data_IF_725055999428
#
_entry.id   IF_725055999428
#
_cell.length_a   1.000
_cell.length_b   1.000
_cell.length_c   1.000
_cell.angle_alpha   90.00
_cell.angle_beta   90.00
_cell.angle_gamma   90.00
#
_symmetry.space_group_name_H-M   'P 1'
#
loop_
_entity.id
_entity.type
_entity.pdbx_description
1 polymer ?
#
# COMPACT_ATOMS: atom_id res chain seq x y z
N UNK A 1 -16.43 38.68 43.41
CA UNK A 1 -16.99 38.17 42.17
C UNK A 1 -16.15 38.07 40.83
N UNK A 2 -15.66 39.08 40.36
CA UNK A 2 -14.77 39.29 39.50
C UNK A 2 -13.91 38.26 39.12
N UNK A 3 -13.13 37.26 40.60
CA UNK A 3 -11.52 36.87 39.90
C UNK A 3 -11.89 35.61 39.66
N UNK A 4 -13.27 35.18 39.80
CA UNK A 4 -13.49 33.67 40.00
C UNK A 4 -13.91 33.40 38.51
N UNK A 5 -14.77 34.09 37.77
CA UNK A 5 -15.46 33.65 36.37
C UNK A 5 -13.69 33.81 35.34
N UNK A 6 -12.35 34.88 36.11
CA UNK A 6 -11.09 34.35 35.16
C UNK A 6 -10.49 33.50 35.42
N UNK A 7 -10.25 32.92 36.72
CA UNK A 7 -10.24 31.23 36.88
C UNK A 7 -11.24 30.44 35.77
N UNK A 8 -12.09 30.05 35.54
CA UNK A 8 -12.81 29.58 35.16
C UNK A 8 -12.75 29.19 33.62
N UNK A 9 -12.56 30.32 33.50
CA UNK A 9 -12.13 30.90 31.43
C UNK A 9 -10.65 30.10 31.46
N UNK A 10 -10.03 30.65 32.39
CA UNK A 10 -8.46 30.36 31.76
C UNK A 10 -8.61 28.83 32.12
N UNK A 11 -8.70 27.69 32.82
CA UNK A 11 -9.14 26.57 33.17
C UNK A 11 -9.43 26.01 31.88
N UNK A 12 -10.78 26.58 31.27
CA UNK A 12 -11.29 25.36 29.94
C UNK A 12 -10.61 26.26 28.73
N UNK A 13 -9.13 27.15 29.02
CA UNK A 13 -8.99 27.19 27.87
C UNK A 13 -7.10 26.82 27.64
N UNK A 14 -6.98 26.22 28.70
CA UNK A 14 -5.95 25.03 28.58
C UNK A 14 -6.83 24.11 28.26
N UNK A 15 -7.75 23.41 28.91
CA UNK A 15 -8.30 21.82 28.47
C UNK A 15 -8.88 22.06 27.12
N UNK A 16 -9.09 23.02 26.68
CA UNK A 16 -9.92 22.96 25.25
C UNK A 16 -8.25 22.92 24.02
N UNK A 17 -7.21 23.85 25.04
CA UNK A 17 -5.64 23.38 23.60
C UNK A 17 -5.48 21.92 24.00
N UNK A 18 -5.77 21.30 24.76
CA UNK A 18 -5.03 19.77 24.77
C UNK A 18 -6.06 18.71 24.16
N UNK A 19 -7.44 18.97 24.05
CA UNK A 19 -7.73 18.12 22.77
C UNK A 19 -7.05 18.16 21.61
N UNK A 20 -6.72 19.46 20.80
CA UNK A 20 -6.17 19.78 19.52
C UNK A 20 -4.92 18.68 19.30
N UNK A 21 -4.52 17.87 20.73
CA UNK A 21 -2.69 17.21 19.95
C UNK A 21 -2.93 15.92 19.68
N UNK A 22 -4.06 15.37 20.21
CA UNK A 22 -4.13 14.08 20.32
C UNK A 22 -4.86 13.19 18.58
N UNK A 23 -5.27 14.18 17.74
CA UNK A 23 -6.01 13.58 16.36
C UNK A 23 -5.03 13.62 15.42
N UNK A 24 -3.56 14.46 15.68
CA UNK A 24 -2.50 14.19 14.83
C UNK A 24 -1.64 12.44 14.86
N UNK A 25 -1.42 12.49 16.43
CA UNK A 25 -0.63 11.24 16.49
C UNK A 25 -0.85 10.30 15.88
N UNK A 26 -2.63 9.76 15.54
CA UNK A 26 -3.19 8.88 15.27
C UNK A 26 -2.98 8.67 13.84
N UNK A 27 -3.00 9.88 12.95
CA UNK A 27 -3.04 9.52 11.69
C UNK A 27 -1.67 9.73 11.10
N UNK A 28 -0.81 10.49 11.68
CA UNK A 28 0.45 10.11 11.43
C UNK A 28 1.74 8.69 11.37
N UNK A 29 0.88 7.86 12.56
CA UNK A 29 0.91 6.58 13.00
C UNK A 29 0.51 6.04 11.74
N UNK A 30 -0.79 6.19 11.13
CA UNK A 30 -1.38 4.92 10.40
C UNK A 30 -0.91 5.67 9.13
N UNK A 31 -0.37 6.62 8.82
CA UNK A 31 0.85 7.06 7.32
C UNK A 31 1.89 5.91 7.47
N UNK A 32 2.63 6.30 8.92
CA UNK A 32 3.82 5.41 8.88
C UNK A 32 3.73 4.08 8.08
N UNK A 33 2.80 3.55 9.05
CA UNK A 33 2.77 2.45 8.92
C UNK A 33 2.18 1.83 7.11
N UNK A 34 1.34 2.62 6.40
CA UNK A 34 1.50 2.70 5.11
C UNK A 34 2.52 2.94 4.29
N UNK A 35 3.55 3.68 4.78
CA UNK A 35 4.51 4.03 4.01
C UNK A 35 5.61 2.83 4.10
N UNK A 36 5.41 2.37 4.99
CA UNK A 36 6.64 1.82 5.28
C UNK A 36 6.35 -0.10 4.44
N UNK A 37 4.64 -0.25 4.23
CA UNK A 37 4.31 -1.53 3.80
C UNK A 37 4.48 -1.25 2.38
N UNK A 38 4.22 0.00 1.61
CA UNK A 38 4.57 0.19 0.17
C UNK A 38 5.52 0.65 -0.02
N UNK A 39 6.80 0.75 0.78
CA UNK A 39 8.20 0.62 0.88
C UNK A 39 8.64 -0.89 0.50
N UNK A 40 8.54 -1.15 1.62
CA UNK A 40 8.81 -3.27 1.47
C UNK A 40 8.35 -3.36 0.26
N UNK A 41 6.91 -2.92 -0.57
CA UNK A 41 6.51 -3.74 -1.75
C UNK A 41 7.32 -2.77 -2.53
N UNK A 42 7.87 -1.81 -3.02
CA UNK A 42 8.71 -1.45 -3.46
C UNK A 42 9.96 -2.18 -4.20
N UNK A 43 10.61 -2.35 -2.92
CA UNK A 43 11.90 -2.99 -2.58
C UNK A 43 11.91 -4.37 -3.28
N UNK A 44 10.99 -5.63 -3.00
CA UNK A 44 10.50 -6.46 -3.79
C UNK A 44 10.23 -6.42 -5.25
N UNK A 45 9.44 -5.55 -6.04
CA UNK A 45 9.63 -5.13 -7.33
C UNK A 45 10.67 -4.91 -7.72
N UNK A 46 11.51 -4.21 -7.31
CA UNK A 46 13.17 -3.90 -7.67
C UNK A 46 13.89 -5.39 -8.09
N UNK A 47 13.51 -5.92 -7.19
CA UNK A 47 14.32 -7.33 -6.85
C UNK A 47 13.33 -8.17 -8.46
N UNK A 48 12.39 -8.21 -8.19
CA UNK A 48 11.60 -9.05 -9.58
C UNK A 48 11.86 -8.42 -10.59
N UNK A 49 11.94 -7.01 -11.00
CA UNK A 49 12.66 -7.04 -12.01
C UNK A 49 13.86 -6.91 -12.58
N UNK A 50 14.83 -6.87 -11.75
CA UNK A 50 16.29 -7.53 -11.39
C UNK A 50 16.57 -8.93 -11.87
N UNK A 51 15.29 -10.06 -11.97
CA UNK A 51 15.83 -11.06 -11.67
C UNK A 51 16.23 -11.42 -10.62
N UNK A 52 16.63 -10.59 -9.69
CA UNK A 52 17.54 -11.55 -8.12
C UNK A 52 16.61 -12.03 -7.40
N UNK A 53 16.30 -13.15 -7.58
CA UNK A 53 15.73 -13.82 -6.53
C UNK A 53 16.54 -14.09 -5.50
N UNK A 54 17.44 -14.58 -5.15
CA UNK A 54 18.36 -14.65 -3.82
C UNK A 54 18.61 -13.73 -2.63
N UNK A 55 18.92 -12.08 -3.41
CA UNK A 55 18.86 -11.19 -2.60
C UNK A 55 17.42 -10.54 -2.18
N UNK A 56 16.60 -10.91 -3.37
CA UNK A 56 15.07 -10.41 -2.82
C UNK A 56 14.71 -11.28 -1.85
N UNK A 57 15.22 -12.45 -1.22
CA UNK A 57 14.03 -13.07 0.12
C UNK A 57 14.28 -12.12 1.10
N UNK A 58 15.59 -11.69 1.50
CA UNK A 58 15.25 -10.43 2.25
C UNK A 58 14.51 -9.37 2.73
N UNK A 59 13.94 -8.76 1.11
CA UNK A 59 12.71 -7.73 0.88
C UNK A 59 11.63 -8.54 0.88
N UNK A 60 11.70 -9.62 0.89
CA UNK A 60 10.37 -10.64 0.91
C UNK A 60 9.97 -10.67 2.36
N UNK A 61 10.87 -10.88 3.33
CA UNK A 61 10.43 -11.51 4.65
C UNK A 61 10.27 -10.45 5.55
N UNK A 62 10.77 -9.04 5.26
CA UNK A 62 9.89 -7.64 5.15
C UNK A 62 8.84 -7.18 4.73
N UNK A 63 8.54 -7.77 3.84
CA UNK A 63 7.54 -6.94 3.29
C UNK A 63 5.98 -8.24 3.71
N UNK A 64 6.65 -9.49 3.84
CA UNK A 64 5.62 -10.35 4.76
C UNK A 64 5.30 -9.97 6.13
N UNK A 65 6.04 -9.19 6.83
CA UNK A 65 6.01 -8.36 8.32
C UNK A 65 5.43 -7.38 8.25
N UNK A 66 5.86 -6.78 6.74
CA UNK A 66 5.23 -5.21 7.14
C UNK A 66 3.45 -5.69 7.06
N UNK A 67 2.72 -6.73 6.08
CA UNK A 67 1.85 -7.10 5.94
C UNK A 67 1.26 -8.08 6.48
N UNK A 68 1.82 -8.57 7.64
CA UNK A 68 1.54 -9.28 9.15
C UNK A 68 0.96 -7.98 10.16
N UNK A 69 1.87 -7.26 9.97
CA UNK A 69 1.47 -6.65 11.15
C UNK A 69 0.30 -5.45 10.91
N UNK A 70 0.45 -4.85 9.29
CA UNK A 70 -1.02 -3.85 9.28
C UNK A 70 -2.20 -4.45 9.59
N UNK A 71 -2.64 -2.86 10.15
CA UNK A 71 -3.95 -2.87 10.86
C UNK A 71 -4.69 -1.51 10.00
N UNK A 72 -6.07 -1.89 10.23
CA UNK A 72 -7.04 -1.35 9.12
C UNK A 72 -7.45 -0.69 10.18
N UNK A 73 -6.95 0.96 10.12
CA UNK A 73 -7.44 1.87 11.01
C UNK A 73 -8.25 3.19 10.36
N UNK A 74 -8.68 3.97 11.59
CA UNK A 74 -9.76 5.12 10.60
C UNK A 74 -10.82 4.99 9.31
N UNK A 75 -11.00 3.86 9.64
CA UNK A 75 -12.09 3.55 8.35
C UNK A 75 -13.12 3.50 9.15
N UNK A 76 -14.13 3.53 8.44
CA UNK A 76 -15.82 3.44 8.34
C UNK A 76 -16.08 1.87 8.91
N UNK A 77 -17.05 1.02 9.43
CA UNK A 77 -17.09 0.11 9.80
C UNK A 77 -17.51 -1.05 8.16
N UNK A 78 -18.27 -0.48 7.62
CA UNK A 78 -18.74 -0.92 6.14
C UNK A 78 -17.36 -1.42 5.60
N UNK A 79 -16.36 -0.27 5.69
CA UNK A 79 -15.28 -0.46 5.01
C UNK A 79 -14.38 -1.19 5.59
N UNK A 80 -13.96 -1.64 6.77
CA UNK A 80 -13.57 -2.04 8.12
C UNK A 80 -14.30 -3.98 7.45
N UNK A 81 -15.47 -4.15 7.43
CA UNK A 81 -15.83 -5.90 7.66
C UNK A 81 -15.47 -5.82 5.72
N UNK A 82 -15.52 -5.20 5.01
CA UNK A 82 -15.01 -5.28 3.47
C UNK A 82 -14.11 -5.68 3.57
N UNK A 83 -12.73 -4.50 4.02
CA UNK A 83 -11.42 -4.95 3.76
C UNK A 83 -10.35 -6.20 4.78
N UNK A 84 -11.67 -6.67 5.56
CA UNK A 84 -11.24 -7.43 6.49
C UNK A 84 -10.97 -8.81 5.68
N UNK A 85 -11.93 -9.36 5.05
CA UNK A 85 -11.17 -10.41 4.21
C UNK A 85 -10.56 -9.83 2.96
N UNK A 86 -10.20 -8.78 2.36
CA UNK A 86 -9.31 -8.70 1.16
C UNK A 86 -7.62 -8.62 2.30
N UNK A 87 -7.79 -8.06 3.14
CA UNK A 87 -6.51 -7.93 4.90
C UNK A 87 -5.94 -9.24 4.70
N UNK A 88 -7.25 -10.09 5.04
CA UNK A 88 -6.71 -11.38 5.47
C UNK A 88 -6.05 -12.66 4.17
N UNK A 89 -6.57 -12.31 2.72
CA UNK A 89 -5.95 -12.63 1.71
C UNK A 89 -4.77 -12.33 1.66
N UNK A 90 -3.99 -10.68 1.73
CA UNK A 90 -3.03 -10.27 1.47
C UNK A 90 -1.80 -11.03 2.18
N UNK A 91 -2.53 -11.69 3.36
CA UNK A 91 -1.65 -11.93 4.65
C UNK A 91 -1.04 -13.16 4.04
N UNK A 92 -2.34 -14.00 3.84
CA UNK A 92 -1.70 -15.29 2.95
C UNK A 92 -0.96 -15.12 1.93
N UNK A 93 -1.25 -14.06 1.13
CA UNK A 93 -0.45 -14.43 -0.16
C UNK A 93 1.14 -14.11 0.12
N UNK A 94 0.99 -13.02 0.69
CA UNK A 94 2.51 -12.35 1.80
C UNK A 94 3.32 -13.83 2.08
N UNK A 95 2.41 -14.25 2.97
CA UNK A 95 3.35 -16.19 3.71
C UNK A 95 3.52 -16.57 1.86
N UNK A 96 2.56 -17.07 0.86
CA UNK A 96 2.95 -17.44 -0.12
C UNK A 96 3.97 -17.02 -0.97
N UNK A 97 4.19 -16.08 -0.68
CA UNK A 97 5.82 -15.09 -1.55
C UNK A 97 7.05 -15.37 -0.20
N UNK A 98 6.88 -15.65 0.74
CA UNK A 98 7.42 -15.85 1.34
C UNK A 98 8.12 -17.16 1.59
N UNK A 99 7.49 -17.83 1.43
CA UNK A 99 7.55 -19.43 0.70
C UNK A 99 8.07 -19.71 -0.66
N UNK A 100 7.85 -18.75 -1.48
CA UNK A 100 8.83 -18.61 -2.57
C UNK A 100 10.25 -19.79 -3.01
N UNK A 101 9.73 -20.52 -4.07
CA UNK A 101 11.22 -21.40 -4.21
C UNK A 101 11.99 -21.38 -4.97
N UNK A 102 11.26 -20.15 -5.85
CA UNK A 102 11.66 -20.05 -7.65
C UNK A 102 11.45 -18.49 -7.75
N UNK A 103 11.50 -17.54 -8.44
CA UNK A 103 11.18 -16.35 -9.20
C UNK A 103 9.98 -16.35 -9.64
N UNK A 104 9.60 -17.67 -10.30
CA UNK A 104 8.45 -17.33 -10.98
C UNK A 104 7.41 -18.12 -10.00
N UNK A 105 7.34 -18.88 -8.86
CA UNK A 105 6.67 -18.55 -7.57
C UNK A 105 6.83 -17.26 -7.11
N UNK A 106 7.76 -16.78 -6.74
CA UNK A 106 7.73 -15.55 -6.11
C UNK A 106 6.98 -14.27 -7.11
N UNK A 107 7.14 -14.17 -8.62
CA UNK A 107 6.43 -13.35 -9.46
C UNK A 107 5.06 -13.61 -9.57
N UNK A 108 4.46 -14.48 -8.99
CA UNK A 108 2.83 -15.21 -8.76
C UNK A 108 2.87 -14.57 -7.73
N UNK A 109 3.17 -15.16 -6.60
CA UNK A 109 2.70 -14.38 -5.21
C UNK A 109 2.43 -13.06 -4.91
N UNK A 110 3.36 -12.45 -5.76
CA UNK A 110 3.93 -11.05 -5.59
C UNK A 110 2.41 -10.31 -6.09
N UNK A 111 1.93 -10.45 -7.57
CA UNK A 111 0.86 -9.99 -8.29
C UNK A 111 -0.45 -10.99 -7.36
N UNK A 112 -0.57 -11.47 -6.76
CA UNK A 112 -1.58 -11.89 -5.74
C UNK A 112 -1.66 -10.64 -4.40
N UNK A 113 -0.62 -10.58 -3.80
CA UNK A 113 -0.03 -8.94 -3.11
C UNK A 113 -0.31 -8.07 -3.01
N UNK A 114 -0.46 -7.56 -4.53
CA UNK A 114 -0.34 -6.80 -5.30
C UNK A 114 -2.16 -5.97 -5.24
N UNK A 115 -2.84 -7.22 -5.80
CA UNK A 115 -4.23 -6.82 -6.37
C UNK A 115 -5.03 -6.78 -4.43
N UNK A 116 -4.80 -6.84 -3.80
CA UNK A 116 -5.26 -7.24 -1.91
C UNK A 116 -4.67 -5.88 -1.66
N UNK A 117 -3.45 -5.53 -2.11
CA UNK A 117 -2.48 -4.33 -1.12
C UNK A 117 -3.76 -3.22 -1.64
N UNK A 118 -3.61 -2.68 -3.44
CA UNK A 118 -4.33 -1.61 -4.25
C UNK A 118 -5.77 -1.38 -3.98
N UNK A 119 -6.37 -2.83 -3.09
CA UNK A 119 -7.47 -2.73 -3.23
C UNK A 119 -7.94 -2.07 -1.95
N UNK A 120 -6.70 -2.07 -0.78
CA UNK A 120 -7.05 -1.61 0.70
C UNK A 120 -6.22 -0.18 0.17
N UNK A 121 -5.61 0.24 0.07
CA UNK A 121 -5.09 1.51 -0.71
C UNK A 121 -6.04 2.55 -1.08
N UNK A 122 -6.96 1.82 -2.21
CA UNK A 122 -7.91 2.69 -2.91
C UNK A 122 -8.91 2.80 -1.91
N UNK A 123 -9.25 1.63 -1.06
CA UNK A 123 -10.51 2.00 -0.56
C UNK A 123 -9.92 3.44 1.29
N UNK A 124 -8.79 2.72 1.14
CA UNK A 124 -8.27 3.74 2.85
C UNK A 124 -7.86 5.08 2.18
N UNK A 125 -7.81 5.86 0.70
CA UNK A 125 -7.34 6.53 0.85
C UNK A 125 -6.18 7.42 0.61
N UNK A 126 -5.15 6.28 0.62
CA UNK A 126 -4.05 6.33 1.89
C UNK A 126 -2.71 7.20 1.30
N UNK A 127 -2.85 7.33 -0.11
CA UNK A 127 -1.20 8.12 -0.82
C UNK A 127 -1.87 9.42 -1.16
N UNK A 128 -0.86 10.52 -0.72
CA UNK A 128 -1.17 11.92 -1.19
C UNK A 128 0.14 11.82 -2.96
N UNK A 129 0.59 10.78 -2.64
CA UNK A 129 1.40 10.32 -4.05
C UNK A 129 0.52 9.67 -5.02
N UNK A 130 0.87 9.94 -6.24
CA UNK A 130 0.52 9.21 -7.54
C UNK A 130 0.50 8.02 -7.53
N UNK A 131 0.24 6.71 -7.32
CA UNK A 131 -0.24 5.53 -7.24
C UNK A 131 -0.43 4.81 -8.68
N UNK A 132 -0.57 3.69 -9.30
CA UNK A 132 -0.62 3.17 -10.53
C UNK A 132 -0.50 1.68 -10.65
N UNK A 133 -1.96 1.51 -10.90
CA UNK A 133 -2.09 0.12 -11.07
C UNK A 133 -1.91 -0.04 -12.30
N UNK A 134 -0.42 -1.23 -12.38
CA UNK A 134 0.17 -1.72 -13.76
C UNK A 134 -0.45 -3.12 -14.27
N UNK A 135 -0.73 -3.68 -15.06
CA UNK A 135 -1.05 -5.50 -15.74
C UNK A 135 -0.09 -5.40 -16.84
N UNK A 136 0.47 -6.69 -16.69
CA UNK A 136 0.75 -7.63 -18.16
C UNK A 136 0.09 -8.38 -18.17
N UNK A 137 -0.50 -8.33 -19.45
CA UNK A 137 -1.80 -9.48 -20.21
C UNK A 137 -1.30 -10.50 -20.63
N UNK A 138 0.34 -10.59 -20.71
CA UNK A 138 1.49 -12.18 -21.43
C UNK A 138 1.22 -12.92 -19.88
N UNK A 139 1.67 -12.08 -19.04
CA UNK A 139 1.98 -12.61 -17.39
C UNK A 139 0.53 -12.99 -16.57
N UNK A 140 -0.36 -12.05 -16.95
CA UNK A 140 -1.48 -12.24 -16.52
C UNK A 140 -1.57 -11.83 -14.73
N UNK A 141 -0.45 -10.51 -14.60
CA UNK A 141 -0.19 -9.75 -13.24
C UNK A 141 0.15 -8.33 -13.56
N UNK A 142 -0.02 -8.39 -12.30
CA UNK A 142 -0.56 -6.96 -11.85
C UNK A 142 0.75 -6.51 -10.64
N UNK A 143 1.10 -5.28 -10.80
CA UNK A 143 1.67 -4.40 -10.17
C UNK A 143 1.78 -2.86 -9.80
N UNK A 144 2.02 -2.19 -8.41
CA UNK A 144 2.06 -1.17 -8.12
C UNK A 144 3.21 0.14 -8.84
N UNK A 145 3.32 1.09 -9.28
CA UNK A 145 4.19 2.01 -9.84
C UNK A 145 3.74 3.52 -8.84
N UNK A 146 5.02 4.51 -9.01
CA UNK A 146 4.53 5.92 -8.79
C UNK A 146 4.75 6.19 -10.56
N UNK A 147 5.09 5.69 -11.01
CA UNK A 147 5.09 6.49 -12.82
C UNK A 147 4.31 5.61 -13.50
N UNK A 148 3.77 6.92 -14.28
CA UNK A 148 2.46 5.96 -15.54
C UNK A 148 3.49 5.11 -16.46
N UNK A 149 4.62 5.47 -16.80
CA UNK A 149 5.19 4.62 -17.47
C UNK A 149 5.31 3.08 -17.06
N UNK A 150 5.19 2.41 -17.79
CA UNK A 150 5.55 0.99 -18.11
C UNK A 150 6.90 0.53 -17.85
N UNK A 151 6.95 -0.14 -16.67
CA UNK A 151 8.13 -0.94 -16.43
C UNK A 151 7.38 -2.15 -15.66
N UNK A 152 7.90 -3.17 -16.79
CA UNK A 152 7.16 -4.55 -16.31
C UNK A 152 8.24 -5.58 -15.62
N UNK A 153 8.07 -5.55 -14.09
CA UNK A 153 8.89 -6.49 -13.64
C UNK A 153 8.67 -7.98 -14.32
N UNK A 154 7.83 -8.57 -14.93
CA UNK A 154 7.49 -9.77 -14.97
C UNK A 154 8.10 -10.03 -16.44
N UNK A 155 8.49 -9.70 -16.82
CA UNK A 155 9.22 -9.75 -18.36
C UNK A 155 10.20 -8.81 -18.90
N UNK A 156 11.60 -9.57 -18.17
CA UNK A 156 13.25 -8.60 -18.65
C UNK A 156 13.20 -8.64 -19.92
N UNK A 157 12.41 -9.22 -20.83
CA UNK A 157 12.54 -9.01 -22.48
C UNK A 157 11.81 -7.90 -22.88
N UNK A 158 10.35 -7.68 -22.48
CA UNK A 158 10.03 -6.59 -22.69
C UNK A 158 9.55 -5.27 -21.92
N UNK A 159 10.52 -4.89 -20.93
CA UNK A 159 9.87 -3.90 -19.97
C UNK A 159 8.69 -2.87 -19.84
N UNK A 160 8.11 -2.43 -21.26
CA UNK A 160 7.95 -1.50 -21.68
C UNK A 160 6.39 -2.25 -21.72
N UNK A 161 6.26 -3.61 -21.95
CA UNK A 161 4.79 -4.03 -22.13
C UNK A 161 3.95 -3.96 -20.75
N UNK A 162 3.02 -3.59 -21.15
CA UNK A 162 1.57 -3.06 -20.11
C UNK A 162 0.62 -2.49 -20.23
N UNK A 163 -0.08 -2.53 -19.40
CA UNK A 163 -1.17 -1.38 -19.34
C UNK A 163 -1.61 -0.50 -18.39
N UNK A 164 -1.62 0.52 -18.23
CA UNK A 164 -2.30 1.13 -16.89
C UNK A 164 -3.39 0.90 -16.69
N UNK A 165 -3.87 0.05 -15.25
CA UNK A 165 -5.03 0.04 -15.13
C UNK A 165 -6.24 0.76 -14.74
N UNK A 166 -5.45 1.56 -13.67
CA UNK A 166 -5.90 2.67 -12.71
C UNK A 166 -4.77 3.83 -12.00
N UNK A 167 -5.42 5.00 -11.76
CA UNK A 167 -4.37 6.12 -10.85
C UNK A 167 -5.38 5.98 -9.55
N UNK A 168 -4.36 5.85 -8.46
CA UNK A 168 -4.64 6.85 -7.40
C UNK A 168 -4.49 8.02 -6.90
N UNK A 169 -5.30 8.81 -6.06
CA UNK A 169 -4.93 10.30 -5.60
C UNK A 169 -4.51 11.64 -7.06
N UNK A 170 -5.19 10.96 -8.61
CA UNK A 170 -5.12 11.75 -9.47
C UNK A 170 -6.47 11.56 -10.28
N UNK A 171 -7.30 10.79 -9.66
CA UNK A 171 -8.76 10.77 -10.57
C UNK A 171 -8.64 10.46 -12.41
N UNK A 172 -6.92 10.11 -12.40
CA UNK A 172 -6.94 9.68 -13.81
C UNK A 172 -7.55 8.41 -14.17
N UNK A 173 -8.31 7.63 -14.97
CA UNK A 173 -8.42 6.50 -15.52
C UNK A 173 -7.85 6.75 -17.13
N UNK A 174 -6.48 6.01 -17.28
CA UNK A 174 -6.07 6.09 -18.52
C UNK A 174 -6.77 4.88 -19.28
N UNK A 175 -7.10 5.47 -20.52
CA UNK A 175 -7.40 4.14 -21.78
C UNK A 175 -5.92 3.03 -21.59
N UNK A 176 -6.43 1.57 -21.64
CA UNK A 176 -5.53 0.97 -21.91
C UNK A 176 -4.89 1.16 -22.96
N UNK A 177 -3.03 0.81 -22.60
CA UNK A 177 -2.03 1.01 -23.85
C UNK A 177 -2.08 -0.75 -24.66
N UNK A 178 -2.09 -1.15 -25.36
CA UNK A 178 -2.32 -1.96 -26.10
C UNK A 178 -0.16 -2.38 -26.53
N UNK A 179 -0.04 -3.66 -25.61
CA UNK A 179 1.21 -4.11 -26.22
C UNK A 179 1.60 -4.90 -27.96
N UNK A 180 2.09 -4.40 -27.91
CA UNK A 180 2.09 -4.32 -30.33
C UNK A 180 3.55 -5.06 -30.13
#
# INVERSE_FOLDING_TARGET
MKNSLKEIYATCLIAFMMISCQSSHGQDAAQAQRDRLFNAYMEVKKDITDENFAGGKGHVVQLEKEVQNFRLKGLQLDDMMRLKKVSQTMKSDAASLKSAEDMKAMKTSFSAVTQSLFTIMETMKCTDEAVYLQYCPMEKAYWLSYDKEIENPYAASMRNCGQLVKGMATGDYPEPVACH
#
